data_IF_427712360379
#
_entry.id   IF_427712360379
#
_cell.length_a   1.000
_cell.length_b   1.000
_cell.length_c   1.000
_cell.angle_alpha   90.00
_cell.angle_beta   90.00
_cell.angle_gamma   90.00
#
_symmetry.space_group_name_H-M   'P 1'
#
loop_
_entity.id
_entity.type
_entity.pdbx_description
1 polymer ?
#
# COMPACT_ATOMS: atom_id res chain seq x y z
N UNK A 1 -104.54 96.20 -14.63
CA UNK A 1 -104.54 95.29 -13.75
C UNK A 1 -105.20 93.78 -14.35
N UNK A 2 -104.95 92.66 -14.35
CA UNK A 2 -104.24 91.72 -13.95
C UNK A 2 -105.25 90.98 -12.99
N UNK A 3 -105.33 89.25 -14.06
CA UNK A 3 -104.89 88.34 -13.45
C UNK A 3 -105.55 86.85 -14.53
N UNK A 4 -105.30 85.80 -14.34
CA UNK A 4 -105.55 84.89 -15.37
C UNK A 4 -104.53 84.65 -16.31
N UNK A 5 -103.56 84.78 -17.13
CA UNK A 5 -103.10 84.10 -18.23
C UNK A 5 -101.58 83.91 -18.00
N UNK A 6 -100.98 83.49 -17.11
CA UNK A 6 -99.67 83.00 -16.71
C UNK A 6 -99.99 81.45 -16.07
N UNK A 7 -100.60 80.65 -16.25
CA UNK A 7 -100.54 79.17 -16.21
C UNK A 7 -100.12 78.01 -17.05
N UNK A 8 -99.26 77.51 -17.84
CA UNK A 8 -98.83 77.16 -18.95
C UNK A 8 -97.65 77.16 -19.50
N UNK A 9 -96.21 77.39 -18.21
CA UNK A 9 -94.82 76.58 -18.72
C UNK A 9 -94.11 76.09 -17.96
N UNK A 10 -94.80 75.14 -17.24
CA UNK A 10 -93.71 74.94 -15.59
C UNK A 10 -93.80 73.51 -15.67
N UNK A 11 -94.06 72.75 -16.80
CA UNK A 11 -93.66 71.13 -16.43
C UNK A 11 -92.77 70.59 -18.08
N UNK A 12 -91.59 71.43 -17.75
CA UNK A 12 -90.76 70.79 -19.04
C UNK A 12 -88.76 70.49 -18.40
N UNK A 13 -89.11 70.13 -17.52
CA UNK A 13 -87.56 69.29 -17.31
C UNK A 13 -87.35 68.24 -16.33
N UNK A 14 -87.80 66.87 -15.82
CA UNK A 14 -86.95 66.38 -15.15
C UNK A 14 -86.45 65.29 -16.86
N UNK A 15 -85.37 64.82 -16.44
CA UNK A 15 -84.36 63.67 -16.72
C UNK A 15 -85.45 62.17 -16.96
N UNK A 16 -85.69 61.95 -18.44
CA UNK A 16 -86.28 60.72 -18.18
C UNK A 16 -85.58 59.43 -17.55
N UNK A 17 -87.13 58.92 -16.34
CA UNK A 17 -86.65 57.60 -15.60
C UNK A 17 -85.81 56.52 -16.49
N UNK A 18 -84.49 55.93 -15.84
CA UNK A 18 -83.92 54.70 -16.88
C UNK A 18 -85.34 54.00 -17.06
N UNK A 19 -85.02 53.19 -18.01
CA UNK A 19 -86.55 51.92 -18.45
C UNK A 19 -85.95 50.61 -17.85
N UNK A 20 -86.74 49.50 -17.61
CA UNK A 20 -86.41 48.25 -17.01
C UNK A 20 -84.83 47.94 -17.90
N UNK A 21 -84.99 47.96 -19.24
CA UNK A 21 -84.27 47.43 -20.60
C UNK A 21 -83.24 48.40 -20.24
N UNK A 22 -82.95 49.59 -20.26
CA UNK A 22 -81.57 50.22 -19.75
C UNK A 22 -80.86 49.78 -18.52
N UNK A 23 -81.62 49.56 -17.65
CA UNK A 23 -80.98 48.80 -16.56
C UNK A 23 -80.76 47.50 -16.30
N UNK A 24 -81.10 46.60 -17.61
CA UNK A 24 -81.13 44.94 -17.74
C UNK A 24 -79.82 45.15 -18.45
N UNK A 25 -79.60 45.81 -19.72
CA UNK A 25 -78.37 46.23 -20.53
C UNK A 25 -77.00 46.58 -19.78
N UNK A 26 -77.30 47.45 -19.05
CA UNK A 26 -76.06 48.22 -18.35
C UNK A 26 -75.49 46.82 -16.80
N UNK A 27 -76.70 46.29 -16.69
CA UNK A 27 -77.04 44.77 -15.65
C UNK A 27 -75.38 43.77 -16.73
N UNK A 28 -75.92 43.42 -17.94
CA UNK A 28 -75.91 42.55 -18.76
C UNK A 28 -73.94 42.59 -18.91
N UNK A 29 -73.39 44.28 -19.90
CA UNK A 29 -72.13 44.88 -19.46
C UNK A 29 -71.52 44.94 -18.52
N UNK A 30 -71.84 45.31 -17.47
CA UNK A 30 -71.49 44.95 -16.37
C UNK A 30 -71.30 43.91 -15.84
N UNK A 31 -71.83 42.89 -15.99
CA UNK A 31 -71.46 41.06 -15.63
C UNK A 31 -70.18 40.97 -17.11
N UNK A 32 -70.68 41.43 -17.95
CA UNK A 32 -69.73 41.01 -19.24
C UNK A 32 -67.95 41.40 -18.73
N UNK A 33 -68.25 42.80 -18.51
CA UNK A 33 -66.73 43.31 -17.97
C UNK A 33 -66.17 42.87 -17.02
N UNK A 34 -67.05 42.10 -15.90
CA UNK A 34 -66.95 42.08 -14.62
C UNK A 34 -66.30 40.35 -14.96
N UNK A 35 -66.90 39.59 -16.05
CA UNK A 35 -66.39 38.22 -16.34
C UNK A 35 -64.51 38.24 -17.36
N UNK A 36 -65.16 39.58 -17.90
CA UNK A 36 -63.81 39.81 -18.48
C UNK A 36 -62.31 40.13 -17.72
N UNK A 37 -62.68 40.91 -16.97
CA UNK A 37 -61.76 41.51 -15.95
C UNK A 37 -61.00 39.61 -15.41
N UNK A 38 -62.17 38.95 -14.48
CA UNK A 38 -62.00 38.08 -14.07
C UNK A 38 -60.77 36.84 -14.46
N UNK A 39 -61.18 36.67 -15.87
CA UNK A 39 -60.45 36.37 -16.68
C UNK A 39 -59.12 36.43 -17.44
N UNK A 40 -59.36 38.04 -17.82
CA UNK A 40 -58.18 38.62 -17.59
C UNK A 40 -56.94 38.52 -16.37
N UNK A 41 -57.83 38.72 -15.21
CA UNK A 41 -56.36 38.06 -13.97
C UNK A 41 -56.48 36.70 -13.50
N UNK A 42 -57.22 35.82 -14.05
CA UNK A 42 -57.28 34.55 -13.86
C UNK A 42 -55.95 33.82 -15.06
N UNK A 43 -55.92 34.98 -16.04
CA UNK A 43 -54.60 34.72 -17.23
C UNK A 43 -53.81 35.06 -16.57
N UNK A 44 -53.56 36.72 -16.57
CA UNK A 44 -53.00 36.96 -15.52
C UNK A 44 -51.86 36.34 -14.34
N UNK A 45 -52.78 35.92 -13.59
CA UNK A 45 -52.10 34.64 -12.52
C UNK A 45 -51.41 33.51 -12.91
N UNK A 46 -51.98 32.86 -14.21
CA UNK A 46 -51.35 31.62 -14.89
C UNK A 46 -50.11 32.25 -15.26
N UNK A 47 -50.18 33.12 -16.05
CA UNK A 47 -49.01 33.44 -16.96
C UNK A 47 -47.72 34.33 -16.07
N UNK A 48 -48.04 34.52 -15.05
CA UNK A 48 -46.95 34.74 -13.34
C UNK A 48 -46.70 33.23 -13.15
N UNK A 49 -47.34 32.80 -12.81
CA UNK A 49 -47.16 31.04 -12.51
C UNK A 49 -46.28 30.09 -13.37
N UNK A 50 -46.75 30.53 -14.51
CA UNK A 50 -45.80 30.01 -15.97
C UNK A 50 -44.98 30.65 -15.70
N UNK A 51 -44.48 32.01 -15.89
CA UNK A 51 -43.05 32.41 -15.49
C UNK A 51 -42.39 32.33 -14.56
N UNK A 52 -42.65 32.14 -13.58
CA UNK A 52 -42.00 31.41 -12.54
C UNK A 52 -41.73 30.40 -12.59
N UNK A 53 -42.31 28.90 -12.88
CA UNK A 53 -41.69 27.92 -13.85
C UNK A 53 -40.97 27.90 -14.17
N UNK A 54 -41.24 28.83 -15.56
CA UNK A 54 -40.27 28.96 -16.58
C UNK A 54 -38.22 28.98 -15.68
N UNK A 55 -38.75 30.26 -15.20
CA UNK A 55 -37.34 30.45 -14.39
C UNK A 55 -36.52 29.66 -12.92
N UNK A 56 -37.40 28.73 -12.95
CA UNK A 56 -36.73 26.94 -12.05
C UNK A 56 -36.73 26.46 -13.24
N UNK A 57 -36.76 26.55 -13.95
CA UNK A 57 -36.43 25.02 -15.29
C UNK A 57 -35.68 25.29 -15.85
N UNK A 58 -35.04 26.94 -16.40
CA UNK A 58 -34.12 27.34 -17.07
C UNK A 58 -32.81 27.45 -15.76
N UNK A 59 -32.96 27.55 -14.81
CA UNK A 59 -31.94 27.24 -13.14
C UNK A 59 -31.68 25.96 -13.29
N UNK A 60 -32.08 24.79 -13.86
CA UNK A 60 -32.03 23.35 -13.56
C UNK A 60 -30.81 23.02 -14.68
N UNK A 61 -29.13 23.02 -13.97
CA UNK A 61 -28.64 22.21 -15.20
C UNK A 61 -28.99 21.08 -15.19
N UNK A 62 -28.97 20.68 -16.37
CA UNK A 62 -29.25 18.94 -16.74
C UNK A 62 -27.97 18.52 -17.50
N UNK A 63 -26.81 19.02 -17.38
CA UNK A 63 -25.83 18.71 -18.00
C UNK A 63 -25.08 17.41 -18.10
N UNK A 64 -25.73 16.53 -18.06
CA UNK A 64 -24.76 14.94 -17.42
C UNK A 64 -24.75 14.36 -18.56
N UNK A 65 -23.58 14.64 -18.84
CA UNK A 65 -23.00 13.77 -20.46
C UNK A 65 -23.17 12.43 -20.32
N UNK A 66 -23.64 11.71 -21.08
CA UNK A 66 -23.89 10.48 -21.06
C UNK A 66 -23.13 9.57 -22.06
N UNK A 67 -22.33 10.37 -23.22
CA UNK A 67 -22.00 9.69 -24.29
C UNK A 67 -20.68 8.57 -23.68
N UNK A 68 -20.22 7.74 -24.81
CA UNK A 68 -19.10 6.69 -24.14
C UNK A 68 -19.32 5.65 -23.28
N UNK A 69 -20.95 5.80 -22.35
CA UNK A 69 -21.06 4.86 -21.41
C UNK A 69 -21.79 4.13 -22.28
N UNK A 70 -21.88 2.51 -21.59
CA UNK A 70 -22.62 1.85 -22.19
C UNK A 70 -23.97 1.64 -22.52
N UNK A 71 -24.92 1.31 -23.37
CA UNK A 71 -26.59 1.77 -23.80
C UNK A 71 -27.14 1.23 -22.01
N UNK A 72 -27.03 0.27 -21.69
CA UNK A 72 -27.36 0.23 -20.15
C UNK A 72 -27.37 1.14 -18.85
N UNK A 73 -25.84 1.52 -18.76
CA UNK A 73 -25.49 2.87 -18.25
C UNK A 73 -26.18 4.08 -18.62
N UNK A 74 -26.44 4.61 -20.08
CA UNK A 74 -26.81 5.68 -20.27
C UNK A 74 -28.40 5.32 -19.86
N UNK A 75 -29.19 4.67 -19.78
CA UNK A 75 -30.23 4.68 -19.92
C UNK A 75 -30.51 4.31 -18.03
N UNK A 76 -29.77 3.59 -17.64
CA UNK A 76 -29.86 3.89 -15.78
C UNK A 76 -30.01 5.64 -15.76
N UNK A 77 -28.94 6.68 -16.03
CA UNK A 77 -28.96 8.14 -15.77
C UNK A 77 -29.99 8.63 -16.60
N UNK A 78 -30.54 8.26 -17.49
CA UNK A 78 -31.44 8.83 -18.12
C UNK A 78 -32.94 8.61 -17.31
N UNK A 79 -32.81 7.42 -17.12
CA UNK A 79 -34.15 7.44 -16.35
C UNK A 79 -33.87 8.36 -14.77
N UNK A 80 -32.83 8.15 -13.81
CA UNK A 80 -33.28 9.04 -13.11
C UNK A 80 -33.01 10.22 -13.55
N UNK A 81 -32.79 10.81 -14.52
CA UNK A 81 -32.94 12.40 -14.85
C UNK A 81 -34.18 12.63 -15.10
N UNK A 82 -34.76 11.97 -16.06
CA UNK A 82 -35.92 11.97 -16.25
C UNK A 82 -37.44 11.96 -15.20
N UNK A 83 -37.43 11.14 -13.76
CA UNK A 83 -37.81 10.87 -13.02
C UNK A 83 -37.68 12.08 -12.07
N UNK A 84 -36.21 12.62 -11.72
CA UNK A 84 -36.08 13.36 -11.01
C UNK A 84 -36.46 15.47 -11.68
N UNK A 85 -36.40 15.45 -13.36
CA UNK A 85 -37.20 16.36 -13.34
C UNK A 85 -38.61 16.68 -13.32
N UNK A 86 -39.51 15.29 -13.48
CA UNK A 86 -40.47 15.54 -13.16
C UNK A 86 -40.71 15.64 -11.82
N UNK A 87 -39.86 15.73 -11.09
CA UNK A 87 -40.46 16.03 -9.43
C UNK A 87 -40.02 17.27 -9.20
N UNK A 88 -39.46 17.63 -10.00
CA UNK A 88 -38.79 19.28 -10.17
C UNK A 88 -39.67 20.25 -10.77
N UNK A 89 -40.29 19.31 -11.81
CA UNK A 89 -41.32 20.53 -12.52
C UNK A 89 -42.67 20.54 -11.56
N UNK A 90 -43.02 19.15 -11.15
CA UNK A 90 -43.92 19.49 -9.89
C UNK A 90 -43.91 20.56 -8.83
N UNK A 91 -42.48 20.00 -7.69
CA UNK A 91 -42.20 21.30 -6.87
C UNK A 91 -42.66 22.67 -7.15
N UNK A 92 -41.90 23.09 -8.66
CA UNK A 92 -41.79 24.67 -8.94
C UNK A 92 -43.23 24.67 -9.20
N UNK A 93 -44.23 24.00 -9.81
CA UNK A 93 -45.46 24.41 -10.19
C UNK A 93 -46.20 24.74 -8.80
N UNK A 94 -45.85 24.16 -8.09
CA UNK A 94 -46.73 23.90 -6.47
C UNK A 94 -45.84 25.08 -5.89
N UNK A 95 -44.56 25.48 -5.87
CA UNK A 95 -44.18 26.70 -5.33
C UNK A 95 -44.59 28.05 -6.17
N UNK A 96 -44.95 27.88 -7.26
CA UNK A 96 -45.40 29.23 -7.98
C UNK A 96 -46.75 29.47 -7.28
N UNK A 97 -47.40 28.54 -7.36
CA UNK A 97 -48.89 28.75 -6.68
C UNK A 97 -48.98 29.22 -5.12
N UNK A 98 -47.67 29.52 -4.36
CA UNK A 98 -47.33 29.67 -3.30
C UNK A 98 -47.42 31.16 -3.21
N UNK A 99 -48.11 32.10 -2.53
CA UNK A 99 -48.14 33.19 -2.06
C UNK A 99 -46.98 33.90 -1.75
N UNK A 100 -46.90 33.49 0.14
CA UNK A 100 -46.24 33.60 0.95
C UNK A 100 -44.75 32.98 0.72
N UNK A 101 -43.38 33.45 0.71
CA UNK A 101 -42.80 32.36 0.34
C UNK A 101 -41.68 32.26 1.66
N UNK A 102 -42.90 32.90 2.94
CA UNK A 102 -41.80 32.20 4.49
C UNK A 102 -42.79 30.79 5.15
N UNK A 103 -43.90 30.62 4.28
CA UNK A 103 -44.75 29.67 4.61
C UNK A 103 -43.42 27.93 4.76
N UNK A 104 -43.75 27.40 5.73
CA UNK A 104 -43.44 26.00 6.06
C UNK A 104 -43.50 25.63 4.58
N UNK A 105 -44.71 25.71 3.83
CA UNK A 105 -44.86 24.68 2.53
C UNK A 105 -43.95 24.82 1.49
N UNK A 106 -43.56 26.46 1.57
CA UNK A 106 -42.88 27.06 0.22
C UNK A 106 -41.18 26.95 0.43
N UNK A 107 -41.03 26.62 2.00
CA UNK A 107 -39.51 26.46 2.25
C UNK A 107 -39.14 24.48 2.00
N UNK A 108 -40.37 23.99 2.36
CA UNK A 108 -40.27 22.71 1.86
C UNK A 108 -39.93 22.05 0.18
N UNK A 109 -41.05 22.98 -0.17
CA UNK A 109 -40.63 22.36 -1.65
C UNK A 109 -39.21 23.11 -2.31
N UNK A 110 -38.88 24.33 -1.92
CA UNK A 110 -37.54 24.98 -2.11
C UNK A 110 -36.34 24.06 -2.05
N UNK A 111 -36.39 23.86 -0.65
CA UNK A 111 -35.44 22.29 -0.06
C UNK A 111 -35.13 21.28 -1.29
N UNK A 112 -36.47 20.93 -2.01
CA UNK A 112 -36.72 19.97 -2.46
C UNK A 112 -35.99 20.30 -4.24
N UNK A 113 -36.48 21.56 -4.53
CA UNK A 113 -36.31 22.11 -6.16
C UNK A 113 -34.26 22.08 -5.69
N UNK A 114 -34.15 22.64 -4.86
CA UNK A 114 -32.28 22.94 -4.24
C UNK A 114 -31.82 21.47 -4.23
N UNK A 115 -32.58 20.23 -3.34
CA UNK A 115 -31.78 19.40 -3.60
C UNK A 115 -31.43 18.48 -4.60
N UNK A 116 -32.61 18.42 -5.47
CA UNK A 116 -32.51 17.82 -7.12
C UNK A 116 -31.74 18.61 -8.09
N UNK A 117 -31.44 20.05 -7.67
CA UNK A 117 -30.23 20.39 -8.46
C UNK A 117 -29.10 20.25 -7.89
N UNK A 118 -28.96 19.96 -6.83
CA UNK A 118 -27.54 20.24 -6.36
C UNK A 118 -27.13 17.98 -6.73
N UNK A 119 -28.65 17.03 -6.91
CA UNK A 119 -27.92 15.87 -6.84
C UNK A 119 -27.83 15.48 -9.06
N UNK A 120 -28.52 16.67 -9.71
CA UNK A 120 -27.61 16.69 -10.90
C UNK A 120 -26.71 17.45 -11.47
N UNK A 121 -25.82 18.17 -10.34
CA UNK A 121 -24.53 18.32 -10.11
C UNK A 121 -23.60 17.32 -10.17
N UNK A 122 -23.84 17.19 -8.93
CA UNK A 122 -23.16 16.03 -8.10
C UNK A 122 -23.46 14.43 -9.30
N UNK A 123 -24.29 14.24 -9.98
CA UNK A 123 -24.37 13.12 -11.07
C UNK A 123 -23.61 13.39 -12.42
N UNK A 124 -23.35 14.72 -12.78
CA UNK A 124 -22.28 15.10 -13.73
C UNK A 124 -21.34 15.13 -13.59
N UNK A 125 -20.97 15.59 -12.21
CA UNK A 125 -19.50 15.67 -11.62
C UNK A 125 -19.07 13.94 -11.42
N UNK A 126 -19.73 13.21 -11.03
CA UNK A 126 -19.44 12.35 -11.23
C UNK A 126 -19.44 11.13 -11.95
N UNK A 127 -20.43 11.63 -13.29
CA UNK A 127 -20.55 10.72 -14.46
C UNK A 127 -18.95 11.27 -15.34
N UNK A 128 -18.36 12.27 -14.96
CA UNK A 128 -17.72 13.21 -15.65
C UNK A 128 -16.32 12.43 -15.07
N UNK A 129 -16.01 12.34 -13.74
CA UNK A 129 -14.46 11.90 -12.83
C UNK A 129 -14.68 10.01 -13.09
N UNK A 130 -16.14 9.73 -13.41
CA UNK A 130 -16.01 8.34 -13.72
C UNK A 130 -15.49 8.03 -15.05
N UNK A 131 -15.89 8.63 -16.16
CA UNK A 131 -15.12 8.49 -17.71
C UNK A 131 -14.10 8.74 -17.54
N UNK A 132 -13.23 9.88 -17.18
CA UNK A 132 -11.68 9.92 -16.86
C UNK A 132 -10.83 9.16 -16.35
N UNK A 133 -11.15 8.75 -15.08
CA UNK A 133 -10.99 7.35 -14.64
C UNK A 133 -10.99 6.22 -15.26
N UNK A 134 -11.86 5.63 -15.96
CA UNK A 134 -12.00 5.00 -16.69
C UNK A 134 -11.24 4.80 -18.24
N UNK A 135 -10.94 5.96 -18.74
CA UNK A 135 -10.01 6.14 -19.80
C UNK A 135 -8.72 6.38 -19.13
N UNK A 136 -8.47 6.90 -17.71
CA UNK A 136 -6.77 6.77 -17.40
C UNK A 136 -6.73 5.02 -16.85
N UNK A 137 -7.71 4.38 -16.64
CA UNK A 137 -7.56 2.92 -15.96
C UNK A 137 -7.32 2.05 -17.18
N UNK A 138 -7.53 2.07 -18.01
CA UNK A 138 -7.26 1.44 -19.66
C UNK A 138 -6.31 1.89 -20.11
N UNK A 139 -5.62 3.06 -20.46
CA UNK A 139 -4.52 3.49 -20.76
C UNK A 139 -3.55 3.11 -19.78
N UNK A 140 -3.41 2.78 -18.77
CA UNK A 140 -2.55 2.52 -17.22
C UNK A 140 -2.47 0.73 -17.25
N UNK A 141 -3.62 0.00 -18.01
CA UNK A 141 -3.62 -1.18 -17.83
C UNK A 141 -2.75 -1.44 -19.42
N UNK A 142 -3.17 -0.51 -20.44
CA UNK A 142 -3.07 -0.81 -21.44
C UNK A 142 -1.15 -0.74 -21.37
N UNK A 143 -0.81 0.15 -21.20
CA UNK A 143 0.91 0.89 -20.95
C UNK A 143 1.48 -0.24 -19.88
N UNK A 144 0.85 -1.36 -18.81
CA UNK A 144 1.23 -2.11 -18.20
C UNK A 144 2.17 -1.50 -16.80
N UNK A 145 1.25 -0.35 -16.39
CA UNK A 145 1.62 0.73 -15.35
C UNK A 145 0.66 0.47 -13.96
N UNK A 146 -0.03 -0.49 -13.96
CA UNK A 146 -0.93 -1.12 -13.07
C UNK A 146 0.35 -1.81 -12.16
N UNK A 147 0.72 -1.79 -11.01
CA UNK A 147 1.43 -2.20 -9.75
C UNK A 147 1.18 -3.52 -9.62
N UNK A 148 1.70 -4.97 -9.68
CA UNK A 148 1.70 -6.20 -9.14
C UNK A 148 1.20 -6.51 -7.45
N UNK A 149 1.65 -5.08 -7.02
CA UNK A 149 1.58 -4.86 -5.27
C UNK A 149 0.42 -5.13 -5.34
N UNK A 150 -1.34 -4.65 -6.09
CA UNK A 150 -2.52 -4.04 -5.64
C UNK A 150 -2.96 -5.62 -5.42
N UNK A 151 -3.93 -5.50 -4.22
CA UNK A 151 -4.43 -6.75 -4.26
C UNK A 151 -5.55 -7.23 -5.42
N UNK A 152 -5.63 -8.54 -5.27
CA UNK A 152 -6.65 -9.20 -6.11
C UNK A 152 -7.57 -8.84 -6.60
N UNK A 153 -8.60 -9.00 -5.50
CA UNK A 153 -9.75 -8.45 -5.28
C UNK A 153 -9.62 -6.93 -5.81
N UNK A 154 -8.84 -5.92 -5.44
CA UNK A 154 -8.97 -4.51 -5.93
C UNK A 154 -8.69 -4.70 -7.54
N UNK A 155 -7.73 -5.52 -7.92
CA UNK A 155 -7.77 -5.62 -9.30
C UNK A 155 -9.49 -5.98 -10.33
N UNK A 156 -9.36 -7.06 -9.45
CA UNK A 156 -10.75 -7.60 -10.28
C UNK A 156 -12.28 -6.83 -9.96
N UNK A 157 -12.19 -5.96 -8.82
CA UNK A 157 -13.80 -5.12 -8.81
C UNK A 157 -12.89 -3.63 -9.81
N UNK A 158 -11.77 -3.04 -10.09
CA UNK A 158 -11.42 -2.03 -10.58
C UNK A 158 -11.28 -2.71 -12.49
N UNK A 159 -11.31 -3.94 -12.33
CA UNK A 159 -11.68 -4.18 -13.93
C UNK A 159 -12.83 -4.38 -14.65
N UNK A 160 -13.55 -4.80 -13.61
CA UNK A 160 -15.40 -4.84 -14.01
C UNK A 160 -15.55 -3.68 -13.88
N UNK A 161 -15.75 -2.48 -13.38
CA UNK A 161 -15.82 -1.33 -13.42
C UNK A 161 -15.43 -0.72 -14.57
N UNK A 162 -14.11 -0.64 -14.89
CA UNK A 162 -13.67 0.19 -15.79
C UNK A 162 -14.17 -0.91 -17.29
N UNK A 163 -13.86 -2.17 -17.87
CA UNK A 163 -14.44 -2.84 -18.66
C UNK A 163 -15.61 -2.95 -19.32
N UNK A 164 -16.75 -2.05 -18.89
CA UNK A 164 -17.95 -2.12 -19.12
C UNK A 164 -19.02 -3.02 -18.61
N UNK A 165 -18.69 -4.22 -18.15
CA UNK A 165 -19.13 -5.27 -16.93
C UNK A 165 -20.28 -4.69 -15.61
N UNK A 166 -19.43 -3.59 -14.85
CA UNK A 166 -20.37 -3.36 -13.74
C UNK A 166 -21.80 -2.45 -14.29
N UNK A 167 -22.55 -3.05 -13.49
CA UNK A 167 -23.99 -2.30 -13.63
C UNK A 167 -23.83 -1.42 -12.88
N UNK A 168 -24.18 -0.41 -13.43
CA UNK A 168 -24.16 1.45 -13.16
C UNK A 168 -25.46 1.28 -12.60
N UNK A 169 -25.95 2.27 -11.79
CA UNK A 169 -27.17 2.91 -11.08
C UNK A 169 -26.83 4.41 -10.71
N UNK A 170 -27.72 5.28 -10.30
CA UNK A 170 -27.80 6.13 -9.76
C UNK A 170 -28.17 6.66 -8.26
N UNK A 171 -27.85 6.44 -6.93
CA UNK A 171 -28.08 6.74 -5.99
C UNK A 171 -28.62 7.98 -5.24
N UNK A 172 -29.18 8.25 -4.16
CA UNK A 172 -30.01 8.88 -3.82
C UNK A 172 -29.08 10.30 -3.75
N UNK A 173 -29.34 11.86 -4.08
CA UNK A 173 -28.95 12.75 -3.83
C UNK A 173 -27.84 12.81 -5.44
N UNK A 174 -27.76 11.93 -6.70
CA UNK A 174 -27.46 11.77 -7.64
C UNK A 174 -25.77 11.21 -7.42
N UNK A 175 -25.65 10.45 -6.47
CA UNK A 175 -24.74 9.67 -6.15
C UNK A 175 -24.16 8.17 -6.89
N UNK A 176 -23.20 8.27 -7.84
CA UNK A 176 -22.98 7.24 -8.82
C UNK A 176 -22.56 5.67 -7.90
N UNK A 177 -23.80 4.65 -8.63
CA UNK A 177 -23.29 3.96 -7.45
C UNK A 177 -23.33 2.62 -8.32
N UNK A 178 -22.29 1.42 -8.12
CA UNK A 178 -22.28 0.35 -8.82
C UNK A 178 -22.78 -1.22 -7.92
N UNK A 179 -23.41 -2.35 -8.99
CA UNK A 179 -23.75 -3.32 -8.13
C UNK A 179 -22.93 -4.13 -7.55
N UNK A 180 -22.65 -4.49 -6.50
CA UNK A 180 -21.82 -5.37 -5.80
C UNK A 180 -22.22 -6.95 -5.94
N UNK A 181 -21.76 -7.78 -6.54
CA UNK A 181 -22.28 -9.32 -6.73
C UNK A 181 -22.26 -9.91 -5.05
N UNK A 182 -21.49 -9.83 -4.99
CA UNK A 182 -20.27 -10.44 -3.27
C UNK A 182 -21.26 -10.13 -1.87
N UNK A 183 -21.68 -8.76 -2.92
CA UNK A 183 -22.53 -8.60 -1.04
C UNK A 183 -23.59 -8.33 -1.49
N UNK A 184 -24.68 -8.20 -2.69
CA UNK A 184 -25.79 -8.47 -3.62
C UNK A 184 -26.47 -6.66 -2.70
N UNK A 185 -25.36 -6.11 -3.11
CA UNK A 185 -25.75 -3.99 -2.95
C UNK A 185 -24.96 -3.43 -3.73
N UNK A 186 -25.55 -1.99 -3.97
CA UNK A 186 -25.00 -1.20 -4.94
C UNK A 186 -23.76 -0.56 -3.90
N UNK A 187 -22.37 -0.68 -4.01
CA UNK A 187 -21.24 0.38 -3.45
C UNK A 187 -21.19 1.52 -4.01
N UNK A 188 -20.89 2.63 -3.53
CA UNK A 188 -20.77 4.07 -3.88
C UNK A 188 -19.72 4.60 -4.81
N UNK A 189 -19.23 4.88 -5.84
CA UNK A 189 -18.52 4.88 -6.76
C UNK A 189 -17.31 5.84 -6.12
N UNK A 190 -17.48 6.50 -4.83
CA UNK A 190 -16.54 7.48 -4.43
C UNK A 190 -15.80 6.35 -3.21
N UNK A 191 -16.34 5.60 -3.29
CA UNK A 191 -15.70 4.49 -1.98
C UNK A 191 -14.99 3.12 -2.66
N UNK A 192 -14.98 2.67 -3.68
CA UNK A 192 -14.48 1.88 -4.97
C UNK A 192 -12.97 2.13 -4.84
N UNK A 193 -12.19 0.25 -4.42
CA UNK A 193 -11.03 0.82 -4.27
C UNK A 193 -10.59 1.32 -5.84
N UNK A 194 -9.50 1.99 -5.35
CA UNK A 194 -8.65 2.66 -6.88
C UNK A 194 -7.29 1.60 -7.33
N UNK A 195 -7.15 0.87 -7.95
CA UNK A 195 -6.09 0.41 -7.83
C UNK A 195 -4.58 1.55 -7.91
N UNK A 196 -3.41 1.45 -7.63
CA UNK A 196 -2.04 2.17 -7.77
C UNK A 196 -1.21 1.60 -8.87
N UNK A 197 -0.56 2.53 -9.46
CA UNK A 197 0.15 2.54 -10.33
C UNK A 197 1.65 2.11 -9.85
N UNK A 198 2.65 1.87 -10.35
CA UNK A 198 4.00 0.95 -10.32
C UNK A 198 5.01 2.29 -9.96
N UNK A 199 5.48 2.52 -8.94
CA UNK A 199 6.83 3.39 -8.44
C UNK A 199 7.63 3.25 -9.38
N UNK A 200 7.55 3.98 -10.30
CA UNK A 200 8.91 4.07 -11.34
C UNK A 200 9.92 5.43 -10.77
N UNK A 201 9.50 6.33 -10.18
CA UNK A 201 10.14 7.08 -9.41
C UNK A 201 11.29 6.48 -8.14
N UNK A 202 11.12 5.43 -7.52
CA UNK A 202 11.76 4.85 -6.68
C UNK A 202 12.61 3.79 -7.34
N UNK A 203 11.92 3.21 -7.89
CA UNK A 203 13.08 2.00 -8.90
C UNK A 203 13.21 2.43 -9.63
N UNK A 204 13.98 3.59 -10.11
CA UNK A 204 14.80 4.74 -11.08
C UNK A 204 15.63 4.81 -9.69
N UNK A 205 15.24 5.12 -8.82
CA UNK A 205 16.47 5.84 -7.69
C UNK A 205 17.26 4.76 -7.07
N UNK A 206 16.36 3.51 -7.00
CA UNK A 206 17.22 2.27 -6.77
C UNK A 206 18.07 1.79 -8.06
N UNK A 207 17.62 1.79 -9.36
CA UNK A 207 18.45 1.44 -10.29
C UNK A 207 19.63 2.20 -10.29
N UNK A 208 19.39 3.79 -10.48
CA UNK A 208 20.99 4.99 -10.39
C UNK A 208 22.20 4.50 -9.21
N UNK A 209 21.36 4.19 -7.96
CA UNK A 209 21.78 3.77 -6.66
C UNK A 209 22.79 2.53 -7.21
N UNK A 210 22.07 1.44 -7.66
CA UNK A 210 22.53 -0.17 -8.19
C UNK A 210 23.83 0.48 -8.98
N UNK A 211 23.69 1.02 -10.13
CA UNK A 211 24.87 1.64 -11.42
C UNK A 211 25.94 2.56 -10.97
N UNK A 212 25.65 3.22 -9.91
CA UNK A 212 26.86 3.84 -8.66
C UNK A 212 27.64 2.75 -7.82
N UNK A 213 27.41 2.08 -7.19
CA UNK A 213 27.78 0.66 -6.75
C UNK A 213 28.23 -0.07 -7.54
N UNK A 214 27.99 -0.78 -8.67
CA UNK A 214 28.57 -1.17 -9.54
C UNK A 214 30.16 -0.25 -10.12
N UNK A 215 29.56 0.77 -10.22
CA UNK A 215 30.31 1.38 -11.16
C UNK A 215 31.82 2.04 -9.87
N UNK A 216 31.89 2.01 -8.38
CA UNK A 216 32.59 2.00 -7.80
C UNK A 216 33.83 1.04 -7.63
N UNK A 217 33.43 -0.42 -8.49
CA UNK A 217 34.29 -1.33 -8.50
C UNK A 217 35.04 -2.00 -6.91
N UNK A 218 34.29 -2.01 -6.09
CA UNK A 218 35.04 -2.15 -4.79
C UNK A 218 33.04 -2.65 -4.11
N UNK A 219 33.70 -4.15 -2.91
CA UNK A 219 32.83 -4.72 -2.13
C UNK A 219 31.89 -3.44 -1.94
N UNK A 220 30.85 -4.00 -0.97
CA UNK A 220 29.73 -3.52 -0.07
C UNK A 220 30.38 -3.76 1.22
N UNK A 221 30.95 -2.95 1.87
CA UNK A 221 31.17 -2.98 3.48
C UNK A 221 31.77 -2.02 4.61
N UNK A 222 31.10 -2.19 5.43
CA UNK A 222 31.88 -1.55 7.07
C UNK A 222 30.37 -0.54 6.73
N UNK A 223 31.19 0.83 6.93
CA UNK A 223 30.49 2.01 6.95
C UNK A 223 29.74 2.50 5.68
N UNK A 224 30.36 1.98 4.43
CA UNK A 224 29.17 2.35 3.19
C UNK A 224 28.34 1.34 3.21
N UNK A 225 28.53 0.19 3.33
CA UNK A 225 27.15 -0.95 3.79
C UNK A 225 26.02 -0.05 4.50
N UNK A 226 26.16 0.58 5.44
CA UNK A 226 25.47 1.06 6.27
C UNK A 226 24.46 2.55 5.84
N UNK A 227 25.56 3.15 5.24
CA UNK A 227 25.33 4.43 4.55
C UNK A 227 24.15 3.94 3.20
N UNK A 228 24.37 3.09 2.78
CA UNK A 228 24.05 2.65 1.27
C UNK A 228 22.30 2.41 2.03
N UNK A 229 21.97 1.55 2.72
CA UNK A 229 20.96 0.73 3.82
C UNK A 229 19.91 1.85 4.07
N UNK A 230 20.67 2.63 4.84
CA UNK A 230 20.10 4.36 5.44
C UNK A 230 19.63 4.66 3.85
N UNK A 231 20.22 4.88 2.68
CA UNK A 231 19.58 5.69 1.70
C UNK A 231 18.55 4.94 1.39
N UNK A 232 18.77 3.52 0.61
CA UNK A 232 17.71 2.51 0.28
C UNK A 232 16.87 2.75 1.84
N UNK A 233 16.64 2.87 2.79
CA UNK A 233 15.51 2.74 3.08
C UNK A 233 15.13 4.10 3.29
N UNK A 234 15.43 5.22 3.05
CA UNK A 234 14.78 6.64 3.00
C UNK A 234 14.33 6.47 1.40
N UNK A 235 14.65 6.01 0.16
CA UNK A 235 13.34 5.99 -0.77
C UNK A 235 12.51 5.08 -0.57
N UNK A 236 12.34 3.89 0.07
CA UNK A 236 11.35 3.20 0.59
C UNK A 236 10.28 3.88 1.34
N UNK A 237 10.76 4.59 2.82
CA UNK A 237 9.94 5.65 3.25
C UNK A 237 9.57 6.65 2.03
N UNK A 238 9.95 7.34 1.17
CA UNK A 238 9.11 8.22 0.18
C UNK A 238 8.19 8.21 -0.44
N UNK A 239 7.73 6.75 -0.81
CA UNK A 239 7.34 6.17 -1.67
C UNK A 239 5.78 5.66 -0.47
N UNK A 240 5.93 5.70 0.16
CA UNK A 240 5.05 5.32 1.37
C UNK A 240 4.57 3.73 1.28
N UNK A 241 3.64 3.45 1.71
CA UNK A 241 2.89 1.93 1.40
C UNK A 241 2.52 1.33 0.21
N UNK A 242 2.04 2.38 -0.56
CA UNK A 242 1.64 1.66 -2.45
C UNK A 242 2.97 1.95 -3.14
N UNK A 243 4.34 2.74 -2.73
CA UNK A 243 5.47 2.72 -2.93
C UNK A 243 6.66 1.51 -2.31
N UNK A 244 6.16 0.89 -1.68
CA UNK A 244 6.73 -0.10 -0.79
C UNK A 244 6.27 -1.57 -1.68
N UNK A 245 4.61 -1.75 -1.90
CA UNK A 245 4.23 -3.06 -2.31
C UNK A 245 4.66 -2.87 -3.76
N UNK A 246 5.09 -1.32 -4.57
CA UNK A 246 5.29 -2.03 -5.65
C UNK A 246 6.11 -2.27 -6.25
N UNK A 247 7.21 -1.72 -5.17
CA UNK A 247 8.73 -2.07 -5.13
C UNK A 247 8.84 -3.74 -4.90
N UNK A 248 8.45 -4.28 -4.10
CA UNK A 248 8.90 -5.25 -3.42
C UNK A 248 7.97 -6.46 -4.41
N UNK A 249 7.21 -5.96 -5.45
CA UNK A 249 5.68 -6.84 -6.35
C UNK A 249 6.48 -6.84 -7.21
N UNK A 250 6.67 -5.39 -8.47
CA UNK A 250 7.07 -5.09 -9.68
C UNK A 250 8.52 -5.77 -10.38
N UNK A 251 8.11 -6.00 -11.65
CA UNK A 251 9.00 -6.58 -11.95
C UNK A 251 10.32 -5.41 -13.00
N UNK A 252 10.76 -4.17 -11.29
CA UNK A 252 11.82 -3.57 -12.07
C UNK A 252 13.28 -3.92 -12.18
N UNK A 253 13.47 -5.03 -10.90
CA UNK A 253 14.82 -5.77 -11.17
C UNK A 253 14.91 -6.87 -11.72
N UNK A 254 13.92 -7.77 -11.04
CA UNK A 254 13.84 -9.46 -11.62
C UNK A 254 12.24 -9.19 -11.57
N UNK A 255 11.97 -10.55 -12.98
CA UNK A 255 10.63 -10.86 -13.16
C UNK A 255 9.96 -11.41 -11.95
N UNK A 256 8.87 -11.08 -11.88
CA UNK A 256 8.13 -11.31 -10.47
C UNK A 256 8.34 -10.44 -9.41
N UNK A 257 8.84 -9.35 -9.05
CA UNK A 257 9.36 -8.43 -8.43
C UNK A 257 10.46 -9.38 -7.27
N UNK A 258 10.69 -9.11 -6.13
CA UNK A 258 11.05 -9.44 -4.92
C UNK A 258 11.13 -11.08 -4.96
N UNK A 259 9.83 -11.63 -5.15
CA UNK A 259 9.60 -12.91 -5.09
C UNK A 259 9.38 -13.50 -3.15
N UNK A 260 8.47 -12.55 -2.85
CA UNK A 260 8.07 -12.59 -1.68
C UNK A 260 6.77 -13.43 -1.18
N UNK A 261 6.80 -14.54 -0.83
CA UNK A 261 6.07 -15.79 -0.68
C UNK A 261 5.19 -15.41 0.86
N UNK A 262 5.35 -14.31 1.28
CA UNK A 262 4.76 -14.91 3.00
C UNK A 262 3.39 -13.17 2.45
N UNK A 263 2.28 -13.88 2.16
CA UNK A 263 1.02 -12.92 2.46
C UNK A 263 0.69 -12.12 3.31
N UNK A 264 1.14 -12.50 4.57
CA UNK A 264 1.13 -11.41 6.04
C UNK A 264 1.96 -10.35 5.94
N UNK A 265 3.12 -10.38 4.83
CA UNK A 265 3.53 -9.12 5.04
C UNK A 265 2.97 -8.39 3.91
N UNK A 266 2.13 -8.32 3.01
CA UNK A 266 1.69 -7.27 2.65
C UNK A 266 0.30 -7.05 3.25
N UNK A 267 -0.23 -7.63 4.31
CA UNK A 267 -1.81 -7.03 4.77
C UNK A 267 -1.35 -5.52 5.85
N UNK A 268 -2.58 -4.50 5.23
CA UNK A 268 -2.52 -3.90 6.05
C UNK A 268 -2.12 -3.39 7.73
N UNK A 269 -1.15 -2.43 8.05
CA UNK A 269 -0.59 -2.55 9.34
C UNK A 269 0.76 -3.03 9.22
N UNK A 270 1.73 -4.21 8.57
CA UNK A 270 2.84 -4.90 8.50
C UNK A 270 3.76 -3.99 7.51
N UNK A 271 3.66 -2.61 7.71
CA UNK A 271 4.21 -1.80 6.72
C UNK A 271 5.82 -1.84 7.27
N UNK A 272 6.20 -2.13 8.49
CA UNK A 272 7.25 -1.90 9.10
C UNK A 272 8.30 -3.07 8.63
N UNK A 273 7.64 -4.41 8.75
CA UNK A 273 8.09 -5.67 8.58
C UNK A 273 8.42 -6.11 6.87
N UNK A 274 7.28 -5.92 6.28
CA UNK A 274 7.43 -5.44 4.82
C UNK A 274 8.50 -4.59 4.39
N UNK A 275 8.78 -3.57 5.16
CA UNK A 275 9.62 -2.89 4.52
C UNK A 275 11.11 -3.51 5.03
N UNK A 276 11.15 -4.04 6.29
CA UNK A 276 12.71 -4.36 6.53
C UNK A 276 12.88 -5.75 5.64
N UNK A 277 11.82 -6.58 5.30
CA UNK A 277 12.14 -7.40 4.17
C UNK A 277 12.71 -6.79 2.68
N UNK A 278 12.05 -6.12 2.25
CA UNK A 278 12.16 -5.47 0.90
C UNK A 278 13.69 -4.61 0.84
N UNK A 279 13.80 -4.20 2.09
CA UNK A 279 15.35 -3.36 2.47
C UNK A 279 16.51 -4.57 2.40
N UNK A 280 16.27 -5.65 3.24
CA UNK A 280 17.22 -6.57 3.48
C UNK A 280 17.58 -7.37 2.15
N UNK A 281 16.29 -7.93 1.21
CA UNK A 281 16.85 -8.25 -0.34
C UNK A 281 17.76 -7.18 -1.04
N UNK A 282 17.15 -5.92 -1.59
CA UNK A 282 17.52 -4.81 -2.08
C UNK A 282 19.04 -5.13 -1.72
N UNK A 283 19.12 -4.84 -0.16
CA UNK A 283 20.68 -5.15 -0.10
C UNK A 283 21.64 -6.14 -0.83
N UNK A 284 20.83 -7.15 -0.10
CA UNK A 284 21.50 -8.29 -0.80
C UNK A 284 21.84 -7.99 -2.61
N UNK A 285 20.96 -7.72 -3.35
CA UNK A 285 20.82 -7.49 -4.63
C UNK A 285 22.32 -6.52 -4.54
N UNK A 286 22.26 -5.51 -4.08
CA UNK A 286 23.40 -4.16 -4.18
C UNK A 286 24.78 -5.02 -3.41
N UNK A 287 24.70 -5.64 -2.58
CA UNK A 287 25.56 -6.19 -2.55
C UNK A 287 26.85 -7.06 -3.28
N UNK A 288 25.87 -8.06 -4.24
CA UNK A 288 26.31 -8.79 -5.10
C UNK A 288 26.50 -7.92 -6.24
N UNK A 289 26.13 -6.97 -6.98
CA UNK A 289 26.13 -5.85 -7.62
C UNK A 289 27.74 -5.39 -7.25
N UNK A 290 27.84 -4.65 -6.01
CA UNK A 290 29.17 -4.39 -5.88
C UNK A 290 30.47 -5.12 -5.96
N UNK A 291 29.65 -6.75 -5.18
CA UNK A 291 31.16 -7.80 -5.75
C UNK A 291 31.25 -7.79 -6.53
N UNK A 292 30.29 -8.00 -7.84
CA UNK A 292 30.55 -8.18 -9.30
C UNK A 292 31.26 -6.76 -9.96
N UNK A 293 30.88 -5.62 -9.41
CA UNK A 293 31.73 -4.43 -10.14
C UNK A 293 33.03 -4.47 -9.36
N UNK A 294 33.94 -4.82 -8.61
CA UNK A 294 34.43 -5.22 -8.42
C UNK A 294 35.64 -5.98 -8.84
N UNK A 295 35.11 -7.59 -9.37
CA UNK A 295 35.56 -8.56 -9.94
C UNK A 295 35.83 -7.80 -11.79
N UNK A 296 34.81 -7.30 -12.42
CA UNK A 296 34.88 -6.52 -13.64
C UNK A 296 36.07 -5.48 -14.18
N UNK A 297 36.06 -4.46 -12.95
CA UNK A 297 37.03 -3.51 -12.73
C UNK A 297 37.94 -3.43 -12.29
N UNK A 298 38.52 -4.65 -12.14
CA UNK A 298 39.93 -5.08 -11.80
C UNK A 298 41.23 -4.69 -13.03
N UNK A 299 41.83 -4.58 -12.50
CA UNK A 299 43.03 -4.19 -13.82
C UNK A 299 43.79 -5.23 -13.89
N UNK A 300 44.01 -5.42 -15.56
CA UNK A 300 44.55 -6.93 -15.64
C UNK A 300 45.52 -6.97 -14.98
N UNK A 301 46.59 -7.86 -14.09
CA UNK A 301 47.47 -7.97 -13.68
C UNK A 301 48.30 -8.67 -14.96
N UNK A 302 49.63 -7.83 -15.19
CA UNK A 302 51.10 -8.17 -15.47
C UNK A 302 51.60 -9.22 -15.05
N UNK A 303 51.65 -10.33 -15.57
CA UNK A 303 52.40 -11.73 -14.28
C UNK A 303 53.90 -11.15 -13.84
N UNK A 304 53.65 -11.85 -12.79
CA UNK A 304 54.45 -11.83 -11.84
C UNK A 304 54.43 -12.64 -10.48
N UNK A 305 55.08 -13.63 -10.44
CA UNK A 305 55.50 -14.54 -9.11
C UNK A 305 54.87 -14.62 -7.63
N UNK A 306 54.41 -15.59 -7.46
CA UNK A 306 53.97 -16.30 -6.21
C UNK A 306 53.25 -15.10 -5.02
N UNK A 307 52.10 -15.58 -5.18
CA UNK A 307 51.58 -14.81 -3.80
C UNK A 307 50.44 -14.69 -3.72
N UNK A 308 49.58 -15.27 -3.01
CA UNK A 308 47.91 -15.06 -3.01
C UNK A 308 47.35 -14.60 -4.45
N UNK A 309 46.31 -15.07 -4.98
CA UNK A 309 45.31 -14.24 -6.57
C UNK A 309 44.74 -12.79 -5.32
N UNK A 310 44.82 -11.81 -6.08
CA UNK A 310 44.43 -10.44 -5.41
C UNK A 310 43.30 -10.52 -4.80
N UNK A 311 41.98 -11.16 -5.25
CA UNK A 311 40.61 -11.63 -4.59
C UNK A 311 41.18 -11.78 -3.05
N UNK A 312 41.99 -12.99 -3.15
CA UNK A 312 41.85 -13.39 -1.46
C UNK A 312 42.92 -12.57 -0.46
N UNK A 313 43.47 -11.72 -1.15
CA UNK A 313 44.75 -10.42 -0.75
C UNK A 313 43.64 -9.79 -0.38
N UNK A 314 42.73 -9.14 -0.93
CA UNK A 314 41.67 -8.40 -0.71
C UNK A 314 40.74 -8.72 0.64
N UNK A 315 40.12 -10.03 0.29
CA UNK A 315 39.33 -10.62 1.54
C UNK A 315 40.21 -10.88 2.68
N UNK A 316 41.13 -11.26 2.22
CA UNK A 316 42.34 -11.13 3.96
C UNK A 316 42.27 -9.98 4.74
N UNK A 317 42.38 -8.36 3.37
CA UNK A 317 42.49 -7.65 4.35
C UNK A 317 41.44 -6.70 4.92
N UNK A 318 40.27 -7.12 4.56
CA UNK A 318 39.36 -6.61 4.87
C UNK A 318 37.84 -7.71 6.25
N UNK A 319 38.97 -9.07 6.58
CA UNK A 319 37.96 -9.73 7.09
C UNK A 319 38.92 -10.02 8.29
N UNK A 320 39.67 -8.98 8.70
CA UNK A 320 40.96 -8.78 9.91
C UNK A 320 39.57 -8.65 10.76
N UNK A 321 38.38 -8.52 11.27
CA UNK A 321 37.54 -8.17 12.29
C UNK A 321 36.57 -9.27 12.17
N UNK A 322 36.76 -10.46 11.11
CA UNK A 322 36.04 -11.64 10.79
C UNK A 322 37.27 -12.74 12.26
N UNK A 323 38.24 -12.85 11.45
CA UNK A 323 39.50 -13.52 12.40
C UNK A 323 39.83 -13.04 14.00
N UNK A 324 39.72 -11.79 14.02
CA UNK A 324 39.62 -11.62 15.92
C UNK A 324 38.26 -11.79 16.47
N UNK A 325 36.85 -11.73 15.84
CA UNK A 325 35.46 -12.36 15.89
C UNK A 325 35.82 -13.73 16.70
N UNK A 326 36.64 -14.38 15.58
CA UNK A 326 37.29 -16.09 15.92
C UNK A 326 37.66 -16.19 16.93
N UNK A 327 38.83 -14.95 17.02
CA UNK A 327 39.53 -15.21 17.94
C UNK A 327 39.34 -15.24 19.59
N UNK A 328 38.57 -13.97 19.19
CA UNK A 328 37.57 -14.08 20.57
C UNK A 328 36.90 -14.88 21.03
N UNK A 329 35.82 -15.59 19.91
CA UNK A 329 35.09 -16.85 20.31
C UNK A 329 35.89 -18.01 20.47
N UNK A 330 37.20 -18.64 20.19
CA UNK A 330 37.50 -19.14 20.49
C UNK A 330 38.32 -19.39 22.30
N UNK A 331 38.63 -18.15 22.80
CA UNK A 331 38.64 -17.89 23.57
C UNK A 331 37.95 -18.54 24.74
N UNK A 332 36.31 -18.56 24.30
CA UNK A 332 35.46 -19.44 25.01
C UNK A 332 35.59 -21.03 25.55
N UNK A 333 35.87 -21.69 24.83
CA UNK A 333 36.63 -22.56 25.33
C UNK A 333 37.08 -22.84 26.14
N UNK A 334 38.23 -22.07 26.69
CA UNK A 334 39.03 -22.17 27.64
C UNK A 334 37.81 -21.99 29.14
N UNK A 335 36.98 -21.47 29.09
CA UNK A 335 35.56 -21.07 30.07
C UNK A 335 34.92 -22.30 29.90
N UNK A 336 34.84 -23.31 28.54
CA UNK A 336 34.02 -24.34 28.81
C UNK A 336 34.59 -25.32 29.78
N UNK A 337 35.45 -25.15 30.34
CA UNK A 337 36.22 -26.27 31.29
C UNK A 337 35.85 -26.09 32.78
N UNK A 338 34.99 -26.89 33.34
CA UNK A 338 34.37 -26.91 35.30
C UNK A 338 32.84 -26.27 34.21
N UNK A 339 32.46 -25.76 36.29
CA UNK A 339 31.33 -26.10 36.12
C UNK A 339 30.21 -25.04 35.62
N UNK A 340 31.05 -24.20 34.34
CA UNK A 340 30.21 -23.47 33.98
C UNK A 340 30.12 -24.12 32.09
N UNK A 341 30.31 -25.01 32.12
CA UNK A 341 30.28 -25.83 30.65
C UNK A 341 29.01 -25.40 30.22
N UNK A 342 28.21 -25.51 30.37
CA UNK A 342 26.35 -25.63 29.81
C UNK A 342 25.85 -24.36 29.23
N UNK A 343 26.09 -23.07 30.26
CA UNK A 343 25.83 -21.78 29.77
C UNK A 343 27.01 -21.27 28.85
N UNK A 344 28.37 -21.48 29.27
CA UNK A 344 29.05 -21.48 27.76
C UNK A 344 28.96 -21.99 26.71
N UNK A 345 28.43 -23.56 26.56
CA UNK A 345 28.47 -23.83 25.45
C UNK A 345 26.72 -23.33 24.45
N UNK A 346 25.78 -23.18 25.44
CA UNK A 346 25.01 -22.03 25.11
C UNK A 346 25.01 -21.01 24.62
N UNK A 347 25.70 -19.76 24.74
CA UNK A 347 26.51 -18.56 24.41
C UNK A 347 26.93 -19.10 23.31
N UNK A 348 27.95 -20.02 22.65
CA UNK A 348 28.99 -20.35 21.77
C UNK A 348 27.69 -20.99 20.67
N UNK A 349 26.89 -21.56 20.95
CA UNK A 349 25.60 -21.97 19.85
C UNK A 349 25.08 -20.89 19.51
N UNK A 350 24.59 -19.37 20.21
CA UNK A 350 24.04 -18.34 19.92
C UNK A 350 24.81 -17.84 19.08
N UNK A 351 26.15 -17.28 19.24
CA UNK A 351 27.18 -16.82 18.94
C UNK A 351 27.52 -17.17 17.32
N UNK A 352 27.86 -18.60 16.72
CA UNK A 352 27.34 -19.08 15.47
C UNK A 352 25.98 -18.93 14.80
N UNK A 353 24.68 -19.02 14.93
CA UNK A 353 23.60 -18.54 14.90
C UNK A 353 23.65 -17.46 14.34
N UNK A 354 24.48 -16.02 15.35
CA UNK A 354 24.03 -15.02 14.55
C UNK A 354 24.99 -14.51 13.49
N UNK A 355 26.32 -15.47 13.09
CA UNK A 355 27.05 -14.94 11.90
C UNK A 355 26.20 -14.98 10.89
N UNK A 356 25.08 -15.80 10.46
CA UNK A 356 23.99 -15.90 9.62
C UNK A 356 22.63 -16.35 10.08
N UNK A 357 22.06 -15.61 10.48
CA UNK A 357 20.60 -15.64 10.92
C UNK A 357 19.46 -16.11 9.60
N UNK A 358 20.09 -16.16 8.76
CA UNK A 358 19.13 -16.15 7.46
C UNK A 358 19.67 -17.94 7.18
N UNK A 359 20.73 -18.63 7.55
CA UNK A 359 21.11 -19.84 7.27
C UNK A 359 20.04 -20.68 7.88
N UNK A 360 19.29 -21.64 6.67
CA UNK A 360 18.54 -23.07 7.05
C UNK A 360 19.19 -24.03 7.70
N UNK A 361 20.20 -24.16 8.37
CA UNK A 361 20.96 -24.60 9.54
C UNK A 361 21.49 -23.77 10.49
N UNK A 362 20.63 -24.31 11.99
CA UNK A 362 20.91 -23.74 13.00
C UNK A 362 21.54 -24.95 13.92
N UNK A 363 22.39 -24.26 15.26
CA UNK A 363 23.07 -24.83 15.90
C UNK A 363 22.09 -24.65 17.41
N UNK A 364 22.09 -26.29 17.83
CA UNK A 364 21.48 -26.16 19.24
C UNK A 364 22.43 -26.92 20.00
N UNK A 365 22.57 -26.50 21.90
CA UNK A 365 23.42 -27.54 22.37
C UNK A 365 22.41 -28.70 22.72
N UNK A 366 23.59 -29.75 23.21
CA UNK A 366 22.87 -31.02 23.83
C UNK A 366 21.91 -30.84 25.34
N UNK A 367 21.32 -29.86 25.84
CA UNK A 367 20.97 -29.46 26.72
C UNK A 367 19.15 -28.98 25.84
N UNK A 368 19.19 -28.15 25.10
CA UNK A 368 18.12 -27.83 24.59
C UNK A 368 17.89 -28.64 23.39
N UNK A 369 18.55 -29.69 22.84
CA UNK A 369 17.95 -30.77 21.97
C UNK A 369 17.56 -31.95 23.14
N UNK A 370 18.16 -32.31 24.28
CA UNK A 370 16.92 -32.84 25.15
C UNK A 370 16.07 -32.45 25.47
N UNK A 371 15.84 -30.93 25.73
CA UNK A 371 14.49 -30.36 26.16
C UNK A 371 13.64 -30.62 24.77
N UNK A 372 14.14 -30.65 23.71
CA UNK A 372 13.42 -30.97 22.38
C UNK A 372 12.64 -32.56 22.48
N UNK A 373 13.86 -33.29 22.58
CA UNK A 373 13.16 -34.71 22.62
C UNK A 373 12.32 -35.26 23.93
N UNK A 374 12.34 -34.62 25.31
CA UNK A 374 11.13 -34.71 26.10
C UNK A 374 10.14 -34.02 26.02
N UNK A 375 9.52 -33.59 24.88
CA UNK A 375 8.87 -32.87 24.42
C UNK A 375 7.08 -34.07 23.98
N UNK A 376 6.75 -33.96 24.90
CA UNK A 376 5.47 -35.31 24.66
C UNK A 376 5.85 -36.58 25.29
N UNK A 377 7.02 -36.47 26.50
CA UNK A 377 6.96 -38.11 27.24
C UNK A 377 6.19 -37.49 28.71
N UNK A 378 5.37 -38.28 28.90
CA UNK A 378 4.74 -37.90 30.16
C UNK A 378 5.42 -39.24 31.21
N UNK A 379 7.01 -38.90 31.22
CA UNK A 379 7.96 -39.17 31.96
C UNK A 379 8.85 -38.10 32.71
N UNK A 380 9.14 -38.35 33.75
CA UNK A 380 10.19 -37.35 34.41
C UNK A 380 11.61 -37.86 33.87
N UNK A 381 13.17 -36.53 33.94
CA UNK A 381 13.89 -36.98 33.52
C UNK A 381 14.59 -38.26 34.45
N UNK A 382 15.68 -39.24 33.82
CA UNK A 382 15.66 -40.32 34.23
C UNK A 382 16.89 -41.15 33.65
N UNK A 383 18.28 -41.66 34.29
CA UNK A 383 19.40 -42.32 33.87
C UNK A 383 18.56 -42.59 31.95
N UNK A 384 18.29 -43.71 32.55
CA UNK A 384 17.06 -44.43 31.02
C UNK A 384 17.12 -43.41 30.08
N UNK A 385 15.93 -42.40 29.96
CA UNK A 385 16.02 -41.34 29.26
C UNK A 385 17.51 -40.64 28.29
N UNK A 386 17.94 -40.54 29.27
CA UNK A 386 19.40 -39.73 28.91
C UNK A 386 20.05 -41.06 28.31
N UNK A 387 20.21 -41.48 28.23
CA UNK A 387 20.88 -43.17 27.66
C UNK A 387 19.82 -43.64 26.30
N UNK A 388 18.19 -43.64 26.41
CA UNK A 388 17.50 -43.39 25.20
C UNK A 388 18.16 -42.33 24.17
N UNK A 389 18.05 -40.76 24.62
CA UNK A 389 18.76 -39.91 24.00
C UNK A 389 19.98 -39.95 23.43
N UNK A 390 20.89 -39.96 23.83
CA UNK A 390 22.25 -40.65 23.79
C UNK A 390 22.26 -42.05 22.67
N UNK A 391 21.59 -42.95 22.63
CA UNK A 391 21.00 -43.97 21.65
C UNK A 391 20.45 -43.31 20.20
N UNK A 392 19.79 -42.46 20.31
CA UNK A 392 18.69 -41.90 19.36
C UNK A 392 19.76 -41.20 18.42
N UNK A 393 20.55 -39.91 19.04
CA UNK A 393 20.98 -38.53 18.43
C UNK A 393 22.50 -38.85 18.63
N UNK A 394 23.31 -39.55 19.56
CA UNK A 394 24.54 -39.66 20.04
C UNK A 394 25.00 -38.90 21.16
N UNK A 395 26.02 -39.22 21.22
CA UNK A 395 26.75 -38.11 22.58
C UNK A 395 27.51 -37.00 21.91
N UNK A 396 26.94 -35.91 21.71
CA UNK A 396 27.16 -34.68 20.63
C UNK A 396 27.39 -33.61 21.57
N UNK A 397 27.45 -32.20 22.12
CA UNK A 397 27.92 -31.31 22.52
C UNK A 397 26.54 -30.51 22.07
N UNK A 398 26.94 -30.11 20.62
CA UNK A 398 26.14 -28.98 19.84
C UNK A 398 25.48 -29.90 18.65
N UNK A 399 24.46 -29.96 17.89
CA UNK A 399 23.73 -30.33 17.07
C UNK A 399 23.24 -29.10 15.85
N UNK A 400 23.32 -29.39 14.90
CA UNK A 400 22.64 -29.48 13.64
C UNK A 400 21.18 -29.16 13.09
N UNK A 401 20.35 -28.56 13.13
CA UNK A 401 19.02 -28.69 12.61
C UNK A 401 18.08 -27.55 11.62
N UNK A 402 17.48 -28.06 10.96
CA UNK A 402 16.59 -26.91 10.14
C UNK A 402 15.08 -26.14 10.78
N UNK A 403 15.20 -25.01 10.99
CA UNK A 403 14.10 -24.44 11.72
C UNK A 403 12.81 -25.12 11.52
N UNK A 404 12.53 -25.18 10.03
CA UNK A 404 11.49 -25.64 9.48
C UNK A 404 11.33 -26.71 9.69
N UNK A 405 12.18 -27.85 10.57
CA UNK A 405 11.38 -29.32 10.68
C UNK A 405 11.74 -29.54 12.31
N UNK A 406 11.07 -30.66 12.47
CA UNK A 406 10.85 -31.09 13.85
C UNK A 406 12.63 -31.39 14.20
N UNK A 407 12.96 -30.94 14.99
CA UNK A 407 14.84 -31.37 15.12
C UNK A 407 15.03 -32.91 15.77
N UNK A 408 13.58 -33.50 16.25
CA UNK A 408 13.74 -35.02 16.68
C UNK A 408 13.91 -35.95 15.26
N UNK A 409 13.68 -35.64 14.07
CA UNK A 409 13.29 -36.04 13.11
C UNK A 409 14.86 -35.79 11.70
N UNK A 410 15.29 -34.45 12.11
CA UNK A 410 16.42 -34.07 11.40
C UNK A 410 17.88 -33.49 11.69
N UNK A 411 18.23 -33.68 13.31
CA UNK A 411 19.08 -33.07 14.24
C UNK A 411 20.31 -34.19 13.82
N UNK A 412 21.40 -33.95 13.38
CA UNK A 412 22.57 -34.20 13.46
C UNK A 412 23.71 -33.69 14.26
N UNK A 413 24.05 -34.54 15.13
CA UNK A 413 25.24 -34.36 16.20
C UNK A 413 26.24 -33.86 15.09
N UNK A 414 27.30 -32.77 15.80
CA UNK A 414 28.03 -31.95 15.16
C UNK A 414 29.53 -32.92 15.84
N UNK A 415 30.86 -33.36 15.64
CA UNK A 415 31.82 -33.39 15.92
C UNK A 415 32.96 -32.31 16.33
N UNK A 416 32.73 -31.19 17.14
CA UNK A 416 33.14 -30.31 17.64
C UNK A 416 33.49 -30.21 19.01
N UNK A 417 34.89 -29.63 19.31
CA UNK A 417 35.28 -29.96 20.44
C UNK A 417 34.82 -28.79 21.18
N UNK A 418 34.53 -28.22 21.65
CA UNK A 418 33.65 -26.76 22.38
C UNK A 418 35.14 -26.38 23.44
N UNK A 419 35.69 -27.45 23.95
CA UNK A 419 36.81 -27.27 24.94
C UNK A 419 38.04 -26.62 24.83
N UNK A 420 38.03 -27.23 23.33
CA UNK A 420 39.50 -27.13 22.68
C UNK A 420 39.51 -25.79 21.62
N UNK A 421 40.11 -24.23 22.03
CA UNK A 421 40.12 -23.06 21.57
C UNK A 421 40.51 -23.09 20.28
N UNK A 422 41.25 -24.02 19.63
CA UNK A 422 41.44 -24.82 18.12
C UNK A 422 40.36 -25.16 17.07
N UNK A 423 39.46 -25.97 17.73
CA UNK A 423 38.32 -26.58 17.47
C UNK A 423 37.39 -25.43 17.11
N UNK A 424 37.20 -24.64 17.92
CA UNK A 424 36.36 -23.29 17.92
C UNK A 424 36.77 -22.32 17.08
N UNK A 425 37.90 -22.30 16.99
CA UNK A 425 38.28 -21.27 15.91
C UNK A 425 37.76 -21.51 14.40
N UNK A 426 38.44 -22.48 13.92
CA UNK A 426 37.94 -23.23 13.10
C UNK A 426 36.39 -23.35 12.57
N UNK A 427 35.46 -23.61 13.75
CA UNK A 427 34.25 -24.02 13.66
C UNK A 427 33.40 -22.38 13.44
N UNK A 428 34.11 -21.24 13.88
CA UNK A 428 33.75 -19.81 13.68
C UNK A 428 34.18 -19.78 12.02
N UNK A 429 35.33 -20.05 11.85
CA UNK A 429 36.02 -19.28 10.43
C UNK A 429 34.86 -20.49 9.48
N UNK A 430 34.54 -21.43 9.69
CA UNK A 430 33.81 -22.34 8.63
C UNK A 430 32.23 -21.91 8.63
N UNK A 431 31.68 -21.68 9.60
CA UNK A 431 30.49 -21.15 9.61
C UNK A 431 30.65 -19.67 9.10
N UNK A 432 31.71 -18.74 8.90
CA UNK A 432 31.30 -17.22 8.02
C UNK A 432 31.06 -17.61 6.71
N UNK A 433 31.05 -16.40 6.22
CA UNK A 433 30.83 -15.79 4.15
C UNK A 433 32.19 -15.63 3.78
N UNK A 434 33.31 -16.00 4.83
CA UNK A 434 34.77 -16.11 4.00
C UNK A 434 34.59 -17.70 2.93
N UNK A 435 35.64 -16.80 1.77
CA UNK A 435 35.64 -18.25 0.52
C UNK A 435 36.63 -19.19 1.11
N UNK A 436 36.45 -20.18 0.57
CA UNK A 436 36.94 -21.48 1.21
C UNK A 436 38.48 -21.26 1.15
N UNK A 437 39.73 -20.62 0.34
CA UNK A 437 40.96 -20.13 0.45
C UNK A 437 40.80 -19.18 1.09
N UNK A 438 40.32 -18.30 1.96
CA UNK A 438 40.36 -17.50 3.07
C UNK A 438 40.16 -18.09 4.12
N UNK A 439 38.98 -18.71 4.24
CA UNK A 439 38.88 -19.78 5.60
C UNK A 439 39.61 -20.77 5.86
N UNK A 440 40.78 -21.02 4.64
CA UNK A 440 42.31 -22.10 4.79
C UNK A 440 42.92 -21.48 5.37
N UNK A 441 43.53 -19.91 4.89
CA UNK A 441 44.29 -18.85 5.30
C UNK A 441 44.18 -18.77 6.82
N UNK A 442 43.20 -18.19 7.43
CA UNK A 442 42.96 -17.83 8.32
C UNK A 442 43.40 -19.36 9.15
N UNK A 443 42.85 -20.37 9.55
CA UNK A 443 43.28 -21.79 9.83
C UNK A 443 44.63 -21.67 10.23
N UNK A 444 45.03 -21.86 8.77
CA UNK A 444 46.45 -22.31 8.81
C UNK A 444 47.33 -20.79 9.52
N UNK A 445 46.66 -20.25 9.37
CA UNK A 445 47.60 -18.99 10.29
C UNK A 445 47.38 -18.45 11.73
N UNK A 446 46.49 -19.37 12.57
CA UNK A 446 46.13 -19.63 14.17
C UNK A 446 47.11 -20.74 13.89
N UNK A 447 46.92 -22.07 13.32
CA UNK A 447 48.32 -22.57 13.49
C UNK A 447 49.05 -22.49 13.73
N UNK A 448 50.23 -21.31 12.71
CA UNK A 448 51.35 -21.12 12.90
C UNK A 448 51.46 -20.24 13.70
N UNK A 449 50.78 -19.79 14.62
CA UNK A 449 50.31 -17.96 15.56
C UNK A 449 50.59 -19.15 17.21
N UNK A 450 49.78 -20.34 16.95
CA UNK A 450 49.69 -20.95 18.14
C UNK A 450 50.87 -21.63 18.59
N UNK A 451 51.44 -22.35 17.39
CA UNK A 451 52.71 -23.70 17.65
C UNK A 451 54.25 -22.94 17.87
N UNK A 452 53.90 -21.57 17.98
CA UNK A 452 55.36 -20.91 17.85
C UNK A 452 55.82 -20.33 19.32
N UNK A 453 54.40 -20.80 19.96
CA UNK A 453 54.65 -20.31 21.46
C UNK A 453 55.11 -21.37 22.37
N UNK A 454 55.24 -22.46 21.86
CA UNK A 454 55.82 -23.85 22.50
C UNK A 454 57.72 -23.95 22.02
N UNK A 455 58.10 -23.61 20.86
CA UNK A 455 59.91 -23.79 21.11
C UNK A 455 60.44 -22.55 21.43
N UNK A 456 60.72 -21.65 22.24
CA UNK A 456 61.41 -20.69 22.73
C UNK A 456 62.05 -21.52 24.71
N UNK A 457 62.00 -22.29 24.72
CA UNK A 457 62.49 -22.66 26.38
C UNK A 457 64.04 -23.21 26.16
N UNK A 458 64.54 -22.69 25.13
CA UNK A 458 66.24 -23.04 25.43
C UNK A 458 67.00 -21.72 24.32
N UNK A 459 67.41 -21.00 24.35
CA UNK A 459 68.65 -20.07 24.27
C UNK A 459 68.64 -18.78 24.68
N UNK A 460 69.76 -18.56 25.82
CA UNK A 460 70.42 -17.27 25.94
C UNK A 460 71.20 -16.93 25.51
N UNK A 461 70.98 -15.46 24.63
CA UNK A 461 70.93 -14.77 23.33
C UNK A 461 70.75 -13.43 23.09
N UNK A 462 71.47 -13.16 24.22
CA UNK A 462 71.71 -10.88 23.66
C UNK A 462 71.86 -10.66 22.40
N UNK A 463 70.78 -9.60 22.01
CA UNK A 463 71.02 -9.43 20.87
C UNK A 463 70.14 -8.04 19.94
N UNK A 464 70.77 -6.97 20.49
CA UNK A 464 69.87 -5.48 19.98
C UNK A 464 69.41 -5.60 18.75
N UNK A 465 68.16 -4.64 18.67
CA UNK A 465 68.21 -3.66 17.68
C UNK A 465 68.94 -3.55 16.33
N UNK A 466 68.34 -3.84 15.19
CA UNK A 466 68.76 -2.87 14.00
C UNK A 466 67.89 -2.98 12.87
N UNK A 467 66.71 -2.41 12.63
CA UNK A 467 66.27 -1.46 11.02
C UNK A 467 66.02 -3.07 10.06
N UNK A 468 64.64 -3.01 9.81
CA UNK A 468 64.30 -2.72 8.65
C UNK A 468 62.67 -2.64 8.79
#
# INVERSE_FOLDING_TARGET
>A
MNKELVQGDLIANAPPAKTWDDNLTEGFAAGYANHKLIMQEAKAKKDAINSKVAGYIDALDTNVDVTDLTPTQQNSITNYLVKQRSEYADAASRIAKIEDPTSPQYMELRTKINGISQSFQNLATQVKSYKEDKASYLKDFDNGLISDGNEINTLNEASKLYTNEASLGVGEGGSLVFWNEGKETYDSYNQMPKPFLKDFEGANQLLEMNKSIYSAGSTLTGARKNMIRQQLNNILIKGGRRGLLSLASDDFIMQGGLGLEDPELFAPGNDDDLRQVVLDNYMNILSDTAAQGARDKRPSSRGGSGGFSGALKDEINVSGNVADKALQFSLLAKEATGGNTVATVNQMANIINSIDPTSTKIYVTKGQMYEKFMVGKDEEDSPDLRKQFVDQFGNFNMYITNPSKDPREDARGINVNTSDPRSMFEFYINNSDLSAKAKNYYIDLYGKQTSGSQDNNNNSGSGSLNNL
#
